data_IF_562894499311
#
_entry.id   IF_562894499311
#
_cell.length_a   1.000
_cell.length_b   1.000
_cell.length_c   1.000
_cell.angle_alpha   90.00
_cell.angle_beta   90.00
_cell.angle_gamma   90.00
#
_symmetry.space_group_name_H-M   'P 1'
#
loop_
_entity.id
_entity.type
_entity.pdbx_description
1 polymer ?
#
# COMPACT_ATOMS: atom_id res chain seq x y z
N UNK A 1 -10.12 -29.60 16.55
CA UNK A 1 -10.76 -28.75 15.71
C UNK A 1 -9.43 -29.13 14.89
N UNK A 2 -9.74 -28.78 13.30
CA UNK A 2 -9.12 -29.50 12.10
C UNK A 2 -8.31 -28.46 11.16
N UNK A 3 -7.12 -28.65 10.33
CA UNK A 3 -6.55 -28.50 9.92
C UNK A 3 -7.68 -27.54 8.89
N UNK A 4 -8.85 -28.39 8.66
CA UNK A 4 -9.70 -27.66 7.73
C UNK A 4 -10.32 -26.12 8.70
N UNK A 5 -9.94 -26.02 9.46
CA UNK A 5 -10.37 -24.36 9.83
C UNK A 5 -9.52 -24.19 9.41
N UNK A 6 -8.52 -23.56 9.70
CA UNK A 6 -6.99 -22.75 9.05
C UNK A 6 -7.69 -22.42 7.34
N UNK A 7 -7.69 -23.76 6.64
CA UNK A 7 -7.85 -24.46 5.45
C UNK A 7 -8.70 -22.98 4.78
N UNK A 8 -10.37 -23.48 5.59
CA UNK A 8 -11.34 -22.36 5.26
C UNK A 8 -11.29 -20.95 5.36
N UNK A 9 -10.63 -20.46 6.64
CA UNK A 9 -10.43 -19.07 6.48
C UNK A 9 -9.46 -18.48 5.38
N UNK A 10 -8.30 -19.32 5.14
CA UNK A 10 -7.50 -19.14 3.95
C UNK A 10 -8.32 -18.88 2.58
N UNK A 11 -8.92 -20.13 2.52
CA UNK A 11 -10.13 -19.99 1.22
C UNK A 11 -10.66 -18.29 1.18
N UNK A 12 -10.89 -18.32 2.17
CA UNK A 12 -12.09 -17.02 2.15
C UNK A 12 -11.54 -16.12 2.35
N UNK A 13 -10.35 -15.57 2.58
CA UNK A 13 -9.70 -14.44 1.88
C UNK A 13 -9.03 -14.37 0.71
N UNK A 14 -8.34 -15.51 0.32
CA UNK A 14 -8.46 -15.17 -1.28
C UNK A 14 -9.45 -15.12 -2.04
N UNK A 15 -10.57 -14.99 -1.50
CA UNK A 15 -11.90 -15.10 -2.15
C UNK A 15 -12.09 -13.29 -2.42
N UNK A 16 -11.16 -12.55 -1.17
CA UNK A 16 -11.24 -11.13 -1.75
C UNK A 16 -10.90 -10.08 -2.64
N UNK A 17 -11.14 -9.67 -2.87
CA UNK A 17 -10.55 -9.09 -4.21
C UNK A 17 -8.75 -8.57 -3.76
N UNK A 18 -8.70 -8.28 -2.58
CA UNK A 18 -6.97 -8.16 -2.39
C UNK A 18 -6.19 -9.61 -2.97
N UNK A 19 -6.66 -10.86 -2.97
CA UNK A 19 -5.64 -12.10 -2.77
C UNK A 19 -5.00 -12.53 -1.56
N UNK A 20 -5.30 -13.65 -1.12
CA UNK A 20 -4.22 -14.45 -0.11
C UNK A 20 -4.03 -15.66 -0.48
N UNK A 21 -2.95 -15.90 -1.70
CA UNK A 21 -2.59 -17.34 -2.48
C UNK A 21 -2.26 -18.33 -1.29
N UNK A 22 -2.82 -19.48 -2.10
CA UNK A 22 -2.68 -21.08 -1.53
C UNK A 22 -1.28 -21.70 -1.58
N UNK A 23 -0.80 -21.48 -1.12
CA UNK A 23 1.19 -21.78 -1.38
C UNK A 23 1.39 -23.60 -1.57
N UNK A 24 2.34 -24.11 -2.20
CA UNK A 24 2.22 -25.49 -2.00
C UNK A 24 3.00 -25.97 -0.41
N UNK A 25 3.55 -25.13 0.17
CA UNK A 25 4.44 -25.05 1.21
C UNK A 25 3.45 -25.19 2.42
N UNK A 26 2.17 -24.65 2.04
CA UNK A 26 1.07 -23.94 3.54
C UNK A 26 1.75 -22.90 4.22
N UNK A 27 2.48 -22.08 3.86
CA UNK A 27 3.30 -20.81 4.62
C UNK A 27 2.05 -19.72 4.76
N UNK A 28 0.81 -19.55 4.02
CA UNK A 28 -0.05 -18.65 4.49
C UNK A 28 -0.99 -19.12 5.41
N UNK A 29 -1.03 -20.73 5.81
CA UNK A 29 -1.51 -21.12 6.91
C UNK A 29 -0.92 -20.92 7.93
N UNK A 30 0.73 -21.23 8.36
CA UNK A 30 1.41 -21.07 9.48
C UNK A 30 1.35 -19.42 9.50
N UNK A 31 1.20 -18.03 8.74
CA UNK A 31 1.11 -16.78 8.96
C UNK A 31 -0.19 -16.27 10.03
N UNK A 32 -0.91 -17.24 9.62
CA UNK A 32 -2.63 -17.37 10.24
C UNK A 32 -2.38 -17.99 11.67
N UNK A 33 -2.14 -18.67 11.71
CA UNK A 33 -1.46 -19.74 12.54
C UNK A 33 -0.69 -18.66 13.80
N UNK A 34 0.35 -18.30 13.61
CA UNK A 34 0.76 -16.87 14.27
C UNK A 34 0.22 -16.18 14.68
N UNK A 35 -0.70 -15.09 13.95
CA UNK A 35 -1.85 -14.33 13.55
C UNK A 35 -3.11 -14.38 14.63
N UNK A 36 -3.33 -15.37 14.57
CA UNK A 36 -5.00 -15.76 15.13
C UNK A 36 -5.34 -17.05 15.95
N UNK A 37 -6.02 -17.12 17.24
CA UNK A 37 -6.34 -18.17 18.25
C UNK A 37 -7.57 -18.89 17.01
N UNK A 38 -7.53 -20.61 17.62
CA UNK A 38 -8.22 -21.33 16.52
C UNK A 38 -9.80 -20.70 16.31
N UNK A 39 -10.10 -20.62 17.74
CA UNK A 39 -11.49 -19.95 17.80
C UNK A 39 -12.04 -18.73 17.02
N UNK A 40 -11.45 -17.83 16.76
CA UNK A 40 -10.92 -16.48 16.07
C UNK A 40 -10.81 -17.09 14.27
N UNK A 41 -10.13 -17.78 14.24
CA UNK A 41 -10.14 -18.19 12.82
C UNK A 41 -10.92 -18.91 12.20
N UNK A 42 -12.00 -19.74 13.32
CA UNK A 42 -12.84 -20.50 13.33
C UNK A 42 -14.53 -19.93 13.21
N UNK A 43 -14.07 -18.72 13.61
CA UNK A 43 -15.70 -17.27 12.92
C UNK A 43 -15.27 -16.66 12.15
N UNK A 44 -13.74 -16.37 11.63
CA UNK A 44 -13.49 -15.24 10.20
C UNK A 44 -13.69 -15.91 9.61
N UNK A 45 -13.61 -17.63 9.27
CA UNK A 45 -13.81 -18.18 8.32
C UNK A 45 -15.28 -18.69 7.96
N UNK A 46 -16.24 -18.17 9.07
CA UNK A 46 -17.50 -17.84 8.31
C UNK A 46 -17.75 -16.69 7.68
N UNK A 47 -16.75 -15.72 7.68
CA UNK A 47 -16.97 -14.50 7.08
C UNK A 47 -16.89 -14.15 5.78
N UNK A 48 -17.54 -13.03 4.86
CA UNK A 48 -16.99 -12.75 3.62
C UNK A 48 -16.92 -11.49 3.22
N UNK A 49 -17.17 -11.46 1.64
CA UNK A 49 -16.96 -9.80 1.79
C UNK A 49 -18.28 -9.18 1.97
N UNK A 50 -19.56 -10.22 2.26
CA UNK A 50 -20.67 -9.44 2.73
C UNK A 50 -20.82 -8.89 3.90
N UNK A 51 -21.18 -7.92 4.44
CA UNK A 51 -21.47 -7.60 5.38
C UNK A 51 -22.65 -7.67 6.31
N UNK A 52 -22.57 -7.82 7.23
CA UNK A 52 -23.92 -9.20 7.78
C UNK A 52 -23.68 -8.68 9.41
N UNK A 53 -24.66 -8.33 10.26
CA UNK A 53 -25.03 -8.17 11.74
C UNK A 53 -24.64 -9.35 12.50
N UNK A 54 -24.08 -9.02 13.46
CA UNK A 54 -23.36 -9.99 14.56
C UNK A 54 -25.03 -11.04 14.94
N UNK A 55 -26.10 -10.42 15.01
CA UNK A 55 -27.04 -11.24 15.03
C UNK A 55 -27.31 -12.35 13.78
N UNK A 56 -27.15 -12.10 13.01
CA UNK A 56 -27.44 -12.69 11.59
C UNK A 56 -26.15 -14.10 11.67
N UNK A 57 -24.64 -13.69 11.79
CA UNK A 57 -23.89 -13.76 12.23
C UNK A 57 -24.05 -15.34 12.99
N UNK A 58 -24.50 -14.79 13.77
CA UNK A 58 -24.41 -15.73 15.25
C UNK A 58 -25.69 -17.13 14.67
N UNK A 59 -26.89 -16.53 14.32
CA UNK A 59 -27.80 -17.45 13.72
C UNK A 59 -27.06 -18.23 13.02
N UNK A 60 -26.34 -17.28 11.75
CA UNK A 60 -26.31 -18.56 10.86
C UNK A 60 -25.42 -19.64 11.34
N UNK A 61 -24.39 -19.22 12.46
CA UNK A 61 -23.20 -19.93 13.10
C UNK A 61 -23.63 -21.09 13.96
N UNK A 62 -24.77 -20.75 14.45
CA UNK A 62 -25.18 -21.22 15.78
C UNK A 62 -25.12 -21.23 16.93
N UNK A 63 -24.22 -19.78 17.22
CA UNK A 63 -23.48 -19.32 18.57
C UNK A 63 -24.57 -18.35 18.82
N UNK A 64 -24.19 -18.05 20.52
CA UNK A 64 -24.62 -16.97 21.19
C UNK A 64 -23.96 -15.48 20.65
N UNK A 65 -24.76 -14.47 20.35
CA UNK A 65 -24.96 -13.52 19.89
C UNK A 65 -23.86 -12.63 20.58
N UNK A 66 -23.85 -12.57 21.87
CA UNK A 66 -23.01 -11.60 22.80
C UNK A 66 -21.32 -12.16 22.58
N UNK A 67 -21.72 -13.57 22.38
CA UNK A 67 -19.72 -14.60 22.52
C UNK A 67 -19.43 -13.85 21.02
N UNK A 68 -20.11 -14.08 19.30
CA UNK A 68 -20.05 -13.96 18.23
C UNK A 68 -19.50 -12.14 18.44
N UNK A 69 -20.23 -11.38 18.94
CA UNK A 69 -20.11 -10.03 18.59
C UNK A 69 -18.77 -9.82 19.68
N UNK A 70 -18.28 -10.33 20.50
CA UNK A 70 -16.70 -10.14 21.54
C UNK A 70 -15.79 -10.32 20.62
N UNK A 71 -16.05 -11.42 20.28
CA UNK A 71 -14.89 -12.13 19.39
C UNK A 71 -14.88 -11.40 18.09
N UNK A 72 -15.89 -10.92 17.29
CA UNK A 72 -15.70 -9.69 16.00
C UNK A 72 -14.94 -8.30 16.19
N UNK A 73 -15.05 -7.79 17.57
CA UNK A 73 -15.05 -7.13 17.72
C UNK A 73 -13.72 -6.68 18.40
N UNK A 74 -13.14 -7.97 18.72
CA UNK A 74 -11.57 -8.48 19.40
C UNK A 74 -10.90 -8.03 18.17
N UNK A 75 -11.48 -8.41 16.69
CA UNK A 75 -10.68 -8.74 15.78
C UNK A 75 -10.56 -7.01 15.09
N UNK A 76 -11.49 -6.10 15.04
CA UNK A 76 -11.53 -5.05 14.42
C UNK A 76 -10.11 -4.66 14.11
N UNK A 77 -9.72 -4.31 15.33
CA UNK A 77 -8.29 -3.74 15.96
C UNK A 77 -6.80 -4.80 14.93
N UNK A 78 -7.24 -5.53 15.02
CA UNK A 78 -6.17 -6.13 14.22
C UNK A 78 -6.30 -6.66 12.80
N UNK A 79 -8.05 -6.13 12.14
CA UNK A 79 -7.99 -6.27 10.91
C UNK A 79 -8.51 -7.16 9.85
N UNK A 80 -8.78 -8.35 10.66
CA UNK A 80 -8.93 -9.45 10.56
C UNK A 80 -11.06 -9.98 9.96
N UNK A 81 -11.61 -8.84 10.77
CA UNK A 81 -12.78 -7.95 10.59
C UNK A 81 -12.90 -6.25 10.37
N UNK A 82 -13.74 -6.30 9.30
CA UNK A 82 -13.82 -4.81 9.28
C UNK A 82 -14.94 -4.25 9.75
N UNK A 83 -15.88 -3.36 10.09
CA UNK A 83 -17.20 -2.67 10.19
C UNK A 83 -17.17 -1.95 8.45
N UNK A 84 -18.55 -2.36 8.18
CA UNK A 84 -18.80 -1.58 7.19
C UNK A 84 -19.84 -0.53 7.81
N UNK A 85 -19.03 0.50 7.80
CA UNK A 85 -19.46 1.94 8.03
C UNK A 85 -19.32 3.16 6.93
N UNK A 86 -20.14 3.80 6.73
CA UNK A 86 -19.86 5.14 5.81
C UNK A 86 -18.56 6.22 6.65
N UNK A 87 -17.18 5.72 7.14
CA UNK A 87 -16.05 6.13 7.41
C UNK A 87 -15.58 4.90 8.03
N UNK A 88 -14.21 4.30 7.12
CA UNK A 88 -13.80 3.66 8.07
C UNK A 88 -13.06 3.83 9.41
N UNK A 89 -12.87 3.08 10.36
CA UNK A 89 -12.46 3.70 11.76
C UNK A 89 -10.82 3.80 11.29
N UNK A 90 -10.14 4.72 11.42
CA UNK A 90 -8.74 4.79 11.38
C UNK A 90 -8.02 3.47 12.11
N UNK A 91 -7.05 2.98 11.75
CA UNK A 91 -6.29 2.03 12.68
C UNK A 91 -6.24 2.75 14.12
N UNK A 92 -6.71 1.73 15.61
CA UNK A 92 -6.59 2.19 16.63
C UNK A 92 -7.84 3.37 16.95
N UNK A 93 -8.71 3.94 16.34
CA UNK A 93 -9.38 4.25 16.65
C UNK A 93 -11.01 3.41 16.58
N UNK A 94 -12.00 3.94 17.98
CA UNK A 94 -13.39 3.08 17.48
C UNK A 94 -14.14 4.14 16.98
N UNK A 95 -14.50 2.63 16.13
CA UNK A 95 -15.98 3.62 14.81
C UNK A 95 -16.79 4.06 15.58
N UNK A 96 -16.98 5.55 14.79
CA UNK A 96 -18.05 6.36 14.59
C UNK A 96 -19.72 6.14 14.58
N UNK A 97 -19.60 5.09 14.34
CA UNK A 97 -21.14 4.07 13.59
C UNK A 97 -22.55 4.94 14.33
N UNK A 98 -22.88 5.81 13.16
CA UNK A 98 -24.32 5.72 13.96
C UNK A 98 -25.20 4.97 12.81
N UNK A 99 -25.74 3.65 13.52
CA UNK A 99 -26.33 2.81 13.08
C UNK A 99 -25.95 1.33 13.46
N UNK A 100 -26.47 0.08 13.04
CA UNK A 100 -26.50 -1.34 13.42
C UNK A 100 -25.35 -2.24 13.27
N UNK A 101 -23.69 -2.11 13.65
CA UNK A 101 -23.03 -2.24 13.25
C UNK A 101 -23.15 -3.82 12.29
N UNK A 102 -22.50 -3.46 10.90
CA UNK A 102 -22.09 -4.84 9.80
C UNK A 102 -20.80 -5.37 10.24
N UNK A 103 -20.19 -6.51 10.13
CA UNK A 103 -19.15 -6.69 10.16
C UNK A 103 -19.01 -7.60 8.72
N UNK A 104 -17.93 -7.62 8.12
CA UNK A 104 -17.42 -8.42 6.95
C UNK A 104 -15.55 -8.97 7.00
N UNK A 105 -15.32 -10.03 6.52
CA UNK A 105 -14.10 -10.51 6.49
C UNK A 105 -13.29 -9.38 5.96
N UNK A 106 -11.81 -8.84 6.78
CA UNK A 106 -10.83 -7.71 6.51
C UNK A 106 -9.57 -8.75 5.35
N UNK A 107 -9.18 -7.84 4.52
CA UNK A 107 -7.95 -8.68 3.90
C UNK A 107 -7.08 -8.71 4.61
N UNK A 108 -5.75 -9.27 3.56
CA UNK A 108 -4.67 -9.38 4.25
C UNK A 108 -4.04 -8.16 4.37
N UNK A 109 -3.10 -7.80 2.68
CA UNK A 109 -2.48 -6.74 2.75
C UNK A 109 -3.81 -5.57 2.80
N UNK A 110 -3.19 -4.39 3.02
CA UNK A 110 -3.84 -3.31 3.68
C UNK A 110 -4.71 -3.94 4.66
N UNK A 111 -4.73 -4.74 5.51
CA UNK A 111 -5.84 -5.18 6.50
C UNK A 111 -4.44 -5.97 7.77
N UNK A 112 -5.16 -7.19 8.00
CA UNK A 112 -4.17 -7.46 9.19
C UNK A 112 -2.62 -7.79 9.46
N UNK A 113 -2.06 -7.63 7.96
CA UNK A 113 -0.39 -7.62 7.85
C UNK A 113 0.03 -6.73 8.49
N UNK A 114 -0.43 -5.19 7.85
CA UNK A 114 -0.44 -4.08 8.59
C UNK A 114 -0.58 -3.98 10.40
N UNK A 115 -1.66 -4.57 10.37
CA UNK A 115 -1.87 -4.35 12.02
C UNK A 115 -0.89 -5.41 12.93
N UNK A 116 -0.17 -6.22 12.51
CA UNK A 116 0.75 -7.28 12.90
C UNK A 116 1.90 -7.01 13.57
N UNK A 117 1.89 -5.72 13.42
CA UNK A 117 3.19 -4.72 14.28
C UNK A 117 3.70 -5.00 15.32
N UNK A 118 2.92 -5.76 15.98
CA UNK A 118 2.92 -6.20 17.18
C UNK A 118 3.25 -7.51 17.55
N UNK A 119 2.71 -8.48 16.46
CA UNK A 119 3.41 -9.74 16.40
C UNK A 119 4.40 -10.32 15.76
N UNK A 120 5.06 -8.65 14.80
CA UNK A 120 6.22 -8.52 14.02
C UNK A 120 7.31 -8.90 14.50
N UNK A 121 7.91 -10.35 14.69
CA UNK A 121 9.39 -11.02 15.29
C UNK A 121 10.17 -11.90 13.59
N UNK A 122 11.00 -11.82 14.02
CA UNK A 122 11.99 -12.58 12.87
C UNK A 122 10.98 -13.86 12.34
N UNK A 123 10.29 -14.82 12.92
CA UNK A 123 9.93 -15.87 11.94
C UNK A 123 8.58 -15.25 11.56
N UNK A 124 7.96 -14.36 11.91
CA UNK A 124 6.71 -13.48 11.21
C UNK A 124 7.33 -13.44 9.51
N UNK A 125 8.56 -12.56 9.80
CA UNK A 125 8.89 -11.53 8.48
C UNK A 125 9.55 -12.96 8.10
N UNK A 126 10.35 -14.38 8.11
CA UNK A 126 10.57 -14.93 7.08
C UNK A 126 9.72 -15.67 6.79
N UNK A 127 8.34 -16.42 7.35
CA UNK A 127 7.27 -16.70 6.86
C UNK A 127 6.62 -15.71 5.51
N UNK A 128 6.31 -14.23 5.85
CA UNK A 128 5.91 -13.38 5.09
C UNK A 128 6.47 -13.32 3.59
N UNK A 129 7.55 -13.16 3.59
CA UNK A 129 9.06 -13.07 2.87
C UNK A 129 8.93 -14.99 1.53
N UNK A 130 8.35 -15.32 2.28
CA UNK A 130 8.34 -16.93 2.00
C UNK A 130 7.21 -17.39 0.97
N UNK A 131 5.81 -16.43 1.98
CA UNK A 131 4.92 -16.35 1.07
C UNK A 131 4.61 -15.47 -0.06
N UNK A 132 5.08 -14.31 0.26
CA UNK A 132 5.78 -13.76 -1.03
C UNK A 132 6.15 -14.39 -2.14
N UNK A 133 7.30 -15.13 -2.26
CA UNK A 133 7.58 -15.52 -3.22
C UNK A 133 6.91 -17.05 -3.90
N UNK A 134 6.57 -17.59 -3.01
CA UNK A 134 5.72 -18.70 -3.27
C UNK A 134 3.86 -18.33 -4.37
N UNK A 135 3.68 -17.04 -4.32
CA UNK A 135 2.93 -17.29 -4.84
C UNK A 135 1.79 -15.77 -4.66
N UNK A 136 2.24 -15.38 -2.98
CA UNK A 136 1.38 -14.73 -2.47
C UNK A 136 1.65 -12.98 -3.20
N UNK A 137 2.74 -12.87 -3.32
CA UNK A 137 2.94 -11.63 -4.13
C UNK A 137 2.46 -11.49 -5.65
N UNK A 138 2.58 -12.33 -6.26
CA UNK A 138 1.96 -12.34 -7.27
C UNK A 138 0.25 -12.17 -7.63
N UNK A 139 -0.14 -12.62 -6.69
CA UNK A 139 -1.78 -12.79 -5.96
C UNK A 139 -2.27 -11.46 -5.69
N UNK A 140 -1.52 -10.75 -4.79
CA UNK A 140 -1.81 -9.39 -4.93
C UNK A 140 -1.44 -8.38 -5.42
N UNK A 141 -0.40 -8.72 -6.59
CA UNK A 141 0.32 -7.28 -6.81
C UNK A 141 -0.07 -7.51 -8.77
N UNK A 142 -0.13 -8.63 -8.90
CA UNK A 142 -0.45 -8.73 -10.57
C UNK A 142 -1.89 -8.05 -10.97
N UNK A 143 -3.08 -8.39 -9.95
CA UNK A 143 -4.56 -8.32 -10.20
C UNK A 143 -4.66 -6.64 -10.44
N UNK A 144 -5.29 -6.48 -11.67
CA UNK A 144 -5.91 -4.79 -11.90
C UNK A 144 -7.21 -4.55 -11.59
N UNK A 145 -7.87 -3.40 -10.99
CA UNK A 145 -6.55 -2.39 -10.54
C UNK A 145 -5.93 -2.50 -9.42
N UNK A 146 -4.56 -1.98 -9.32
CA UNK A 146 -3.72 -2.15 -8.13
C UNK A 146 -4.46 -2.14 -7.02
N UNK A 147 -3.79 -2.87 -5.96
CA UNK A 147 -4.13 -2.38 -4.67
C UNK A 147 -3.54 -1.32 -4.08
N UNK A 148 -2.67 -0.63 -4.40
CA UNK A 148 -2.47 0.93 -4.20
C UNK A 148 -1.70 1.13 -5.82
N UNK A 149 -2.23 2.69 -5.81
CA UNK A 149 -1.89 3.23 -6.72
C UNK A 149 -0.74 4.62 -6.42
N UNK A 150 -0.02 4.94 -7.55
CA UNK A 150 0.86 5.97 -7.01
C UNK A 150 0.33 7.47 -7.48
N UNK A 151 0.06 8.57 -6.42
CA UNK A 151 0.05 9.72 -6.24
C UNK A 151 1.75 10.40 -6.37
N UNK A 152 1.63 10.95 -7.52
CA UNK A 152 2.72 12.11 -7.81
C UNK A 152 3.08 13.19 -7.07
N UNK A 153 4.22 12.84 -6.35
CA UNK A 153 4.68 13.89 -5.29
C UNK A 153 4.77 15.76 -5.86
N UNK A 154 4.46 16.35 -4.62
CA UNK A 154 3.84 18.01 -4.44
C UNK A 154 5.11 18.35 -5.44
N UNK A 155 4.68 19.27 -6.41
CA UNK A 155 5.35 20.28 -7.34
C UNK A 155 6.12 19.38 -8.83
N UNK A 156 5.92 18.09 -8.69
CA UNK A 156 5.95 17.63 -9.61
C UNK A 156 5.31 17.55 -11.20
N UNK A 157 3.73 17.37 -10.83
CA UNK A 157 2.79 17.70 -11.54
C UNK A 157 2.81 19.67 -12.13
N UNK A 158 2.12 20.22 -13.08
CA UNK A 158 2.06 21.17 -13.25
C UNK A 158 0.27 21.19 -12.98
N UNK A 159 -0.08 22.42 -12.66
CA UNK A 159 -1.61 23.13 -12.38
C UNK A 159 -2.57 22.43 -13.30
N UNK A 160 -2.38 22.45 -14.73
CA UNK A 160 -3.60 21.87 -15.42
C UNK A 160 -3.25 20.57 -15.41
N UNK A 161 -2.36 19.66 -14.91
CA UNK A 161 -2.44 18.37 -15.06
C UNK A 161 -3.23 17.69 -13.23
N UNK A 162 -3.21 18.63 -12.47
CA UNK A 162 -3.98 18.54 -11.02
C UNK A 162 -5.24 18.72 -11.41
N UNK A 163 -5.53 19.43 -11.87
CA UNK A 163 -6.88 20.15 -12.07
C UNK A 163 -7.47 18.86 -13.31
N UNK A 164 -7.26 18.54 -14.16
CA UNK A 164 -7.66 17.23 -14.95
C UNK A 164 -7.69 15.87 -14.06
N UNK A 165 -7.24 15.97 -13.24
CA UNK A 165 -6.73 14.41 -12.08
C UNK A 165 -6.98 15.31 -10.61
N UNK A 166 -7.76 15.91 -10.13
CA UNK A 166 -8.05 16.56 -8.46
C UNK A 166 -7.24 15.34 -7.60
N UNK A 167 -7.91 14.23 -7.87
CA UNK A 167 -7.10 13.04 -7.21
C UNK A 167 -6.21 12.51 -6.71
N UNK A 168 -5.25 13.53 -7.74
CA UNK A 168 -3.10 13.31 -7.40
C UNK A 168 -3.28 14.58 -6.86
N UNK A 169 -4.18 15.06 -6.85
CA UNK A 169 -3.43 16.61 -5.85
C UNK A 169 -3.53 16.14 -3.74
N UNK A 170 -2.13 15.96 -3.19
CA UNK A 170 -1.95 15.21 -2.14
C UNK A 170 -2.22 16.47 -1.14
N UNK A 171 -2.07 17.97 -1.49
CA UNK A 171 -2.62 18.94 -0.80
C UNK A 171 -3.66 18.61 -0.13
N UNK A 172 -4.74 19.35 -1.32
CA UNK A 172 -6.25 19.20 -1.59
C UNK A 172 -6.67 17.81 -0.57
N UNK A 173 -5.81 16.58 -0.67
CA UNK A 173 -6.19 15.52 0.35
C UNK A 173 -5.98 16.10 1.86
N UNK A 174 -4.79 16.75 2.41
CA UNK A 174 -4.03 17.10 3.30
C UNK A 174 -5.39 18.16 4.00
N UNK A 175 -5.82 18.98 3.27
CA UNK A 175 -6.42 20.45 3.24
C UNK A 175 -8.18 19.91 3.91
N UNK A 176 -8.37 18.59 3.40
CA UNK A 176 -9.76 17.75 4.18
C UNK A 176 -10.02 17.51 5.79
N UNK A 177 -8.92 17.25 6.49
CA UNK A 177 -8.11 17.02 7.93
C UNK A 177 -7.22 18.08 8.33
N UNK A 178 -8.07 17.97 9.77
CA UNK A 178 -6.92 18.64 10.73
C UNK A 178 -6.00 18.31 11.70
N UNK A 179 -6.37 16.97 11.47
CA UNK A 179 -5.81 15.79 12.50
C UNK A 179 -5.43 14.47 11.73
N UNK A 180 -4.17 13.81 12.19
CA UNK A 180 -3.37 12.87 10.80
C UNK A 180 -2.81 11.79 12.16
N UNK A 181 -3.44 10.74 12.00
CA UNK A 181 -2.82 9.44 12.83
C UNK A 181 -1.73 8.96 11.57
N UNK A 182 -0.70 9.21 11.85
CA UNK A 182 1.23 8.81 11.56
C UNK A 182 1.31 7.56 11.74
N UNK A 183 1.42 6.50 10.78
CA UNK A 183 1.67 4.55 11.41
C UNK A 183 3.15 4.75 10.80
N UNK A 184 3.68 3.78 12.16
CA UNK A 184 5.19 3.37 11.62
C UNK A 184 4.92 2.16 10.67
N UNK A 185 6.40 2.00 10.01
CA UNK A 185 6.19 1.87 8.78
C UNK A 185 6.55 -0.45 9.13
N UNK A 186 5.55 -0.85 9.35
CA UNK A 186 5.60 -2.20 9.36
C UNK A 186 6.95 -2.86 8.04
N UNK A 187 7.39 -2.81 6.74
CA UNK A 187 7.69 -3.12 5.96
C UNK A 187 9.59 -2.73 6.52
N UNK A 188 9.51 -1.77 7.19
CA UNK A 188 11.23 -1.16 7.70
C UNK A 188 11.52 -2.19 9.06
N UNK A 189 9.98 -2.83 9.73
CA UNK A 189 10.12 -3.46 10.90
C UNK A 189 11.17 -4.73 10.22
N UNK A 190 10.27 -4.92 9.57
CA UNK A 190 10.43 -6.30 8.71
C UNK A 190 11.86 -6.43 8.66
N UNK A 191 12.00 -5.88 7.30
CA UNK A 191 13.48 -6.18 7.06
C UNK A 191 14.65 -5.89 8.08
N UNK A 192 14.23 -5.03 9.06
CA UNK A 192 15.38 -5.08 10.04
C UNK A 192 15.45 -6.18 11.01
N UNK A 193 14.19 -7.08 10.80
CA UNK A 193 14.30 -8.19 11.43
C UNK A 193 15.04 -9.52 11.10
N UNK A 194 15.16 -9.30 9.44
CA UNK A 194 15.54 -9.92 8.59
C UNK A 194 16.83 -10.08 8.64
N UNK A 195 17.80 -8.71 8.29
CA UNK A 195 18.92 -8.22 7.97
C UNK A 195 19.52 -7.25 8.95
N UNK A 196 18.97 -7.05 10.29
CA UNK A 196 19.33 -6.42 11.23
C UNK A 196 19.48 -4.93 11.10
N UNK A 197 19.72 -4.65 9.87
CA UNK A 197 19.34 -3.02 9.47
C UNK A 197 18.19 -3.11 8.33
N UNK A 198 17.82 -1.84 8.84
CA UNK A 198 16.66 -1.31 7.32
C UNK A 198 17.36 0.08 6.78
N UNK A 199 17.05 0.34 6.00
CA UNK A 199 17.48 1.42 5.03
C UNK A 199 17.70 2.34 5.14
N UNK A 200 18.78 3.05 4.81
CA UNK A 200 19.37 4.80 5.71
C UNK A 200 18.27 5.43 5.70
N UNK A 201 17.16 5.57 5.01
CA UNK A 201 16.06 7.00 5.30
C UNK A 201 15.50 6.46 6.97
N UNK A 202 15.72 7.63 7.56
CA UNK A 202 15.53 7.48 8.85
C UNK A 202 14.14 7.58 9.28
N UNK A 203 13.32 7.76 8.59
CA UNK A 203 12.08 7.99 8.65
C UNK A 203 11.34 6.38 8.87
N UNK A 204 10.96 5.83 9.95
CA UNK A 204 10.15 4.82 10.48
C UNK A 204 8.70 4.96 9.98
N UNK A 205 8.08 6.20 9.98
CA UNK A 205 6.70 6.11 9.71
C UNK A 205 6.39 6.36 8.31
N UNK A 206 5.30 5.36 8.06
CA UNK A 206 5.13 6.18 5.91
C UNK A 206 3.45 6.21 6.26
N UNK A 207 2.75 5.78 7.12
CA UNK A 207 1.68 6.06 6.85
C UNK A 207 1.12 7.10 7.08
N UNK A 208 -0.04 8.07 6.41
CA UNK A 208 -1.13 9.46 7.22
C UNK A 208 -2.35 8.92 7.00
N UNK A 209 -3.18 8.95 7.81
CA UNK A 209 -4.70 8.60 8.15
C UNK A 209 -5.24 10.25 8.45
N UNK A 210 -6.01 10.62 7.88
CA UNK A 210 -6.60 11.71 8.68
C UNK A 210 -7.85 11.12 9.77
N UNK A 211 -7.97 12.42 10.54
CA UNK A 211 -8.81 11.81 11.70
C UNK A 211 -9.75 12.75 11.92
N UNK A 212 -10.44 12.41 12.65
CA UNK A 212 -11.90 13.55 13.30
C UNK A 212 -10.57 14.64 13.88
N UNK A 213 -11.59 16.09 13.47
CA UNK A 213 -11.01 17.17 14.47
C UNK A 213 -10.41 17.23 15.85
N UNK A 214 -11.43 16.61 16.92
CA UNK A 214 -11.63 16.47 17.99
C UNK A 214 -10.07 15.44 18.43
N UNK A 215 -9.85 14.79 17.71
CA UNK A 215 -8.72 13.76 18.11
C UNK A 215 -7.78 14.77 18.84
N UNK A 216 -7.41 14.34 20.40
CA UNK A 216 -5.92 14.60 20.68
C UNK A 216 -5.23 14.62 19.97
N UNK A 217 -4.03 15.50 20.57
CA UNK A 217 -2.91 15.55 19.58
C UNK A 217 -1.81 14.68 20.54
N UNK A 218 -0.78 13.92 20.02
CA UNK A 218 0.20 13.43 20.30
C UNK A 218 1.53 12.68 20.17
N UNK A 219 2.12 11.92 19.97
CA UNK A 219 3.43 11.36 19.56
C UNK A 219 2.89 10.85 18.19
N UNK A 220 1.93 10.19 18.14
CA UNK A 220 1.40 9.40 16.71
C UNK A 220 -0.15 10.62 15.87
N UNK A 221 -0.25 11.45 16.50
CA UNK A 221 -1.52 11.98 16.05
C UNK A 221 -1.04 13.58 15.82
N UNK A 222 -0.73 14.04 15.00
CA UNK A 222 -0.16 15.11 13.96
C UNK A 222 -0.94 16.10 13.49
N UNK A 223 -0.93 17.67 14.19
CA UNK A 223 -1.87 18.36 13.51
C UNK A 223 -1.71 18.67 11.66
N UNK A 224 -2.10 19.37 10.96
CA UNK A 224 -2.12 19.04 9.41
C UNK A 224 -0.95 19.83 9.31
N UNK A 225 -0.37 21.02 9.79
CA UNK A 225 0.86 21.65 9.65
C UNK A 225 2.41 20.84 9.70
N UNK A 226 2.31 20.32 11.09
CA UNK A 226 3.47 19.26 10.90
C UNK A 226 3.06 17.58 10.10
N UNK A 227 2.24 17.24 9.74
CA UNK A 227 1.74 16.22 8.83
C UNK A 227 2.12 16.55 7.49
N UNK A 228 2.38 17.77 7.06
CA UNK A 228 2.38 17.97 6.08
C UNK A 228 4.02 18.42 5.65
N UNK A 229 4.95 19.31 6.88
CA UNK A 229 5.73 19.16 7.16
C UNK A 229 7.06 18.05 6.80
N UNK A 230 6.25 16.80 7.48
CA UNK A 230 6.61 15.29 7.77
C UNK A 230 6.59 14.51 6.20
N UNK A 231 5.66 15.35 5.81
CA UNK A 231 5.60 14.68 4.39
C UNK A 231 6.48 15.32 3.25
N UNK A 232 6.63 16.53 3.21
CA UNK A 232 7.84 16.90 2.92
C UNK A 232 9.15 17.26 2.94
N UNK A 233 9.50 16.14 4.20
CA UNK A 233 10.50 15.69 4.18
C UNK A 233 10.62 14.25 3.88
N UNK A 234 9.93 13.29 3.82
CA UNK A 234 9.55 12.02 3.48
C UNK A 234 10.11 12.34 1.49
N UNK A 235 9.29 13.19 0.97
CA UNK A 235 9.14 13.50 -0.74
C UNK A 235 10.95 13.96 -0.79
N UNK A 236 11.40 14.52 -0.36
CA UNK A 236 12.79 15.14 -0.04
C UNK A 236 14.17 13.92 -0.28
N UNK A 237 13.56 13.31 0.93
CA UNK A 237 14.08 11.88 0.85
C UNK A 237 13.78 10.89 -0.34
N UNK A 238 13.00 11.20 -1.39
CA UNK A 238 12.49 10.34 -2.40
C UNK A 238 11.80 9.05 -1.90
N UNK A 239 11.10 9.31 -0.95
CA UNK A 239 9.75 8.28 -1.18
C UNK A 239 8.47 8.62 -1.80
N UNK A 240 7.94 7.56 -2.12
CA UNK A 240 6.26 7.79 -3.06
C UNK A 240 5.38 7.96 -2.23
N UNK A 241 4.51 8.64 -2.68
CA UNK A 241 3.22 8.26 -2.11
C UNK A 241 2.58 7.59 -3.06
N UNK A 242 1.88 6.69 -2.07
CA UNK A 242 1.04 5.14 -2.16
C UNK A 242 -0.45 5.84 -1.83
N UNK A 243 -1.75 5.48 -2.61
CA UNK A 243 -2.93 5.55 -2.28
C UNK A 243 -3.65 4.82 -2.54
N UNK A 244 -4.78 4.32 -1.60
CA UNK A 244 -5.28 3.11 -1.73
C UNK A 244 -6.41 3.35 -2.34
N UNK A 245 -7.00 2.75 -3.38
CA UNK A 245 -8.11 3.23 -4.45
C UNK A 245 -9.12 2.36 -3.78
N UNK A 246 -10.43 3.19 -4.14
CA UNK A 246 -11.42 2.80 -3.44
C UNK A 246 -11.66 3.73 -1.99
N UNK A 247 -10.75 4.04 -1.83
CA UNK A 247 -11.36 5.36 -0.51
C UNK A 247 -10.53 6.23 -0.62
N UNK A 248 -9.27 6.82 -1.43
CA UNK A 248 -8.52 8.27 -1.00
C UNK A 248 -8.63 8.35 -2.68
N UNK A 249 -9.09 7.82 -3.13
CA UNK A 249 -8.73 8.09 -5.17
C UNK A 249 -10.37 8.27 -6.08
N UNK A 250 -11.23 7.60 -5.27
CA UNK A 250 -12.33 7.69 -5.55
C UNK A 250 -13.45 9.23 -5.74
N UNK A 251 -13.84 9.51 -6.69
CA UNK A 251 -14.01 11.14 -6.64
C UNK A 251 -15.62 11.07 -5.93
N UNK A 252 -16.34 10.03 -5.05
CA UNK A 252 -17.41 9.77 -4.60
C UNK A 252 -16.73 9.51 -2.90
N UNK A 253 -15.79 9.94 -2.95
CA UNK A 253 -14.90 9.42 -1.45
C UNK A 253 -14.83 10.77 -1.09
N UNK A 254 -15.59 11.19 0.45
CA UNK A 254 -15.00 12.67 0.89
C UNK A 254 -13.96 12.17 1.82
N UNK A 255 -13.09 10.88 2.29
CA UNK A 255 -12.40 10.84 3.06
C UNK A 255 -11.47 10.26 2.20
N UNK A 256 -10.08 10.74 2.85
CA UNK A 256 -8.82 10.83 3.10
C UNK A 256 -8.59 9.65 3.59
N UNK A 257 -8.55 8.15 3.32
CA UNK A 257 -8.46 7.07 4.31
C UNK A 257 -6.82 6.89 4.48
N UNK A 258 -6.18 7.52 3.85
CA UNK A 258 -4.62 6.88 3.96
C UNK A 258 -3.87 7.14 2.92
N UNK A 259 -2.64 7.87 2.96
CA UNK A 259 -1.29 7.40 1.83
C UNK A 259 -0.24 6.74 2.59
N UNK A 260 0.49 6.12 2.06
CA UNK A 260 1.76 5.21 2.24
C UNK A 260 2.48 6.02 1.76
N UNK A 261 4.08 6.61 1.89
CA UNK A 261 5.11 7.02 2.16
C UNK A 261 5.96 5.77 1.76
N UNK A 262 6.31 5.71 0.79
CA UNK A 262 7.03 4.38 0.21
C UNK A 262 8.61 4.58 0.03
N UNK A 263 9.74 3.63 0.30
CA UNK A 263 10.57 3.87 -0.11
C UNK A 263 10.95 2.51 -1.12
N UNK A 264 11.85 2.81 -2.11
CA UNK A 264 12.02 1.18 -2.97
C UNK A 264 12.74 0.26 -2.33
N UNK A 265 13.62 0.23 -1.47
CA UNK A 265 14.20 -0.70 -0.57
C UNK A 265 13.58 -1.44 0.16
N UNK A 266 11.98 -1.33 1.04
CA UNK A 266 11.83 -2.04 2.34
C UNK A 266 10.61 -1.92 2.45
N UNK A 267 9.83 -1.36 1.15
CA UNK A 267 8.38 -1.42 0.81
C UNK A 267 7.96 -2.83 0.41
N UNK A 268 6.99 -3.32 1.20
CA UNK A 268 6.40 -4.75 1.19
C UNK A 268 5.82 -4.68 -0.45
N UNK A 269 5.16 -3.47 -1.15
CA UNK A 269 4.89 -3.39 -2.68
C UNK A 269 6.17 -3.43 -3.51
N UNK A 270 7.00 -2.40 -3.42
CA UNK A 270 8.46 -2.75 -3.83
C UNK A 270 9.26 -3.60 -4.10
N UNK A 271 9.67 -4.24 -2.82
CA UNK A 271 10.24 -4.45 -2.89
C UNK A 271 9.87 -6.27 -2.66
N UNK A 272 8.56 -6.54 -2.10
CA UNK A 272 7.39 -7.61 -2.52
C UNK A 272 7.56 -7.96 -3.66
N UNK A 273 7.15 -7.40 -4.48
CA UNK A 273 7.28 -6.83 -6.62
C UNK A 273 8.34 -7.44 -6.97
N UNK A 274 9.42 -6.73 -6.49
CA UNK A 274 10.93 -7.37 -7.21
C UNK A 274 11.13 -9.24 -6.36
N UNK A 275 10.56 -9.78 -5.73
CA UNK A 275 10.50 -11.16 -4.71
C UNK A 275 9.83 -11.80 -5.44
N UNK A 276 8.80 -11.57 -5.59
CA UNK A 276 7.40 -12.32 -6.43
C UNK A 276 7.81 -12.11 -8.06
N UNK A 277 8.68 -11.52 -8.48
CA UNK A 277 8.92 -11.85 -10.26
C UNK A 277 7.83 -10.75 -11.20
N UNK A 278 7.18 -9.61 -10.55
CA UNK A 278 5.71 -9.29 -10.92
C UNK A 278 6.25 -7.79 -11.67
N UNK A 279 5.58 -7.37 -12.44
CA UNK A 279 6.49 -6.33 -13.72
C UNK A 279 5.70 -4.95 -12.45
N UNK A 280 4.73 -4.92 -11.88
CA UNK A 280 4.27 -3.70 -11.70
C UNK A 280 3.67 -4.58 -9.79
N UNK A 281 4.05 -3.58 -8.97
CA UNK A 281 3.43 -3.99 -7.54
C UNK A 281 2.22 -2.66 -7.32
N UNK A 282 2.80 -1.44 -7.92
CA UNK A 282 1.34 -0.38 -7.50
C UNK A 282 0.67 0.10 -9.08
N UNK A 283 -0.02 0.78 -8.84
CA UNK A 283 -0.82 1.07 -10.05
C UNK A 283 -0.13 2.42 -10.17
N UNK A 284 0.18 2.40 -11.88
CA UNK A 284 0.81 3.64 -12.40
C UNK A 284 0.04 4.98 -12.19
N UNK A 285 0.23 6.32 -12.09
CA UNK A 285 -0.25 7.28 -12.80
C UNK A 285 -0.43 7.43 -13.56
N UNK A 286 -1.06 8.53 -14.12
CA UNK A 286 -1.44 8.80 -15.95
C UNK A 286 -0.35 9.66 -16.33
N UNK A 287 1.00 9.16 -15.63
CA UNK A 287 1.92 10.68 -16.07
C UNK A 287 3.75 10.15 -16.23
N UNK A 288 4.16 9.82 -16.90
CA UNK A 288 5.31 9.81 -17.43
C UNK A 288 7.05 10.67 -17.11
N UNK A 289 7.59 10.53 -16.59
CA UNK A 289 8.87 11.62 -16.27
C UNK A 289 9.49 11.21 -17.78
N UNK A 290 9.85 12.86 -18.36
CA UNK A 290 10.93 12.74 -19.26
C UNK A 290 11.96 14.04 -19.24
N UNK A 291 13.09 13.44 -19.71
CA UNK A 291 14.35 14.11 -19.33
C UNK A 291 14.73 15.43 -20.56
N UNK A 292 14.43 16.29 -20.45
CA UNK A 292 15.18 17.10 -21.62
C UNK A 292 16.62 17.04 -21.51
N UNK A 293 17.02 16.55 -22.32
CA UNK A 293 18.36 16.28 -22.49
C UNK A 293 19.33 17.71 -22.96
N UNK A 294 19.19 18.99 -22.99
CA UNK A 294 19.39 19.95 -22.66
C UNK A 294 20.40 20.61 -21.51
N UNK A 295 19.42 20.85 -20.84
CA UNK A 295 19.50 21.09 -19.27
C UNK A 295 20.36 19.94 -18.57
N UNK A 296 20.24 18.60 -18.80
CA UNK A 296 20.56 17.58 -18.21
C UNK A 296 22.05 17.64 -17.63
N UNK A 297 22.80 17.41 -16.73
CA UNK A 297 24.29 17.63 -16.12
C UNK A 297 25.07 16.31 -16.53
N UNK A 298 23.83 14.93 -16.78
CA UNK A 298 24.29 13.75 -16.42
C UNK A 298 24.90 13.40 -14.85
N UNK A 299 24.38 14.19 -14.05
CA UNK A 299 24.63 13.51 -12.72
C UNK A 299 24.33 12.47 -11.51
N UNK A 300 23.50 11.83 -12.55
CA UNK A 300 22.76 10.74 -11.62
C UNK A 300 21.47 10.72 -10.53
N UNK A 301 21.59 11.58 -10.42
CA UNK A 301 20.76 12.37 -8.95
C UNK A 301 19.35 11.36 -9.09
N UNK A 302 18.82 11.79 -10.28
CA UNK A 302 17.26 11.09 -10.88
C UNK A 302 17.69 9.59 -11.10
N UNK A 303 18.72 8.66 -11.15
CA UNK A 303 18.76 7.66 -11.41
C UNK A 303 18.59 6.67 -10.00
N UNK A 304 19.36 7.81 -8.77
CA UNK A 304 19.60 6.79 -7.49
C UNK A 304 18.07 7.48 -6.90
N UNK A 305 17.43 7.94 -6.90
CA UNK A 305 16.04 8.56 -6.55
C UNK A 305 14.74 7.39 -6.92
N UNK A 306 15.30 6.91 -8.34
CA UNK A 306 14.31 6.16 -9.28
C UNK A 306 13.46 4.89 -8.35
N UNK A 307 12.52 4.58 -7.51
CA UNK A 307 11.58 3.44 -6.87
C UNK A 307 11.81 2.14 -8.04
N UNK A 308 11.96 2.19 -9.14
CA UNK A 308 11.69 1.20 -10.03
C UNK A 308 12.71 1.12 -10.64
N UNK A 309 13.75 1.25 -10.93
CA UNK A 309 14.90 1.51 -11.77
C UNK A 309 14.78 1.94 -13.67
N UNK A 310 13.98 2.99 -13.69
CA UNK A 310 13.22 3.01 -14.78
C UNK A 310 14.12 4.08 -15.53
N UNK A 311 15.26 4.86 -14.81
CA UNK A 311 15.84 5.74 -15.09
C UNK A 311 17.38 5.22 -14.68
N UNK A 312 18.36 5.25 -16.27
CA UNK A 312 19.67 4.70 -16.89
C UNK A 312 20.39 5.88 -17.28
N UNK A 313 21.70 5.56 -17.41
CA UNK A 313 22.67 6.41 -18.40
C UNK A 313 22.09 5.87 -19.82
N UNK A 314 22.20 7.00 -20.74
CA UNK A 314 21.80 6.49 -22.42
C UNK A 314 22.39 5.45 -22.86
N UNK A 315 23.73 5.01 -21.88
CA UNK A 315 24.25 4.44 -23.05
C UNK A 315 24.87 2.75 -22.41
N UNK A 316 24.26 2.43 -21.13
CA UNK A 316 24.69 1.58 -19.48
C UNK A 316 23.61 1.39 -18.83
N UNK A 317 22.66 -0.01 -18.84
CA UNK A 317 21.52 -0.45 -18.54
C UNK A 317 22.48 -0.51 -16.65
N UNK A 318 22.27 0.30 -15.69
CA UNK A 318 22.74 -0.42 -14.31
C UNK A 318 21.75 -1.42 -14.12
N UNK A 319 22.92 -2.57 -13.49
CA UNK A 319 22.12 -3.90 -13.31
C UNK A 319 20.82 -3.76 -12.10
N UNK A 320 19.64 -4.29 -12.50
CA UNK A 320 18.55 -4.25 -11.83
C UNK A 320 18.91 -4.91 -10.34
N UNK A 321 19.75 -5.28 -9.90
CA UNK A 321 20.05 -5.66 -8.88
C UNK A 321 20.74 -4.91 -8.00
N UNK A 322 20.24 -3.37 -7.19
CA UNK A 322 20.94 -2.97 -6.26
C UNK A 322 20.59 -3.68 -5.32
N UNK A 323 21.40 -4.45 -4.65
CA UNK A 323 20.86 -4.59 -3.09
C UNK A 323 20.66 -3.46 -2.24
N UNK A 324 19.45 -2.70 -1.81
CA UNK A 324 19.12 -1.74 -1.45
C UNK A 324 20.03 -0.66 -1.48
N UNK A 325 19.68 1.01 -1.92
CA UNK A 325 20.67 1.94 -2.28
C UNK A 325 21.91 1.95 -0.89
N UNK A 326 21.38 1.28 0.14
CA UNK A 326 21.75 1.57 1.17
C UNK A 326 22.88 0.93 1.65
N UNK A 327 23.77 0.33 0.37
CA UNK A 327 25.20 -0.57 0.69
C UNK A 327 25.95 0.44 -0.40
N UNK A 328 26.35 1.44 0.23
CA UNK A 328 27.23 2.29 -0.63
C UNK A 328 28.80 1.58 -1.55
N UNK A 329 28.48 1.18 -2.64
CA UNK A 329 28.90 0.73 -3.69
C UNK A 329 28.84 1.85 -5.25
N UNK A 330 29.15 3.24 -5.04
CA UNK A 330 28.71 4.05 -5.82
C UNK A 330 29.82 3.77 -6.81
N UNK A 331 29.93 2.97 -8.02
CA UNK A 331 30.71 3.64 -9.36
C UNK A 331 30.51 4.55 -9.56
N UNK A 332 31.16 5.85 -9.66
CA UNK A 332 31.16 6.88 -10.53
C UNK A 332 30.88 6.71 -11.85
N UNK A 333 29.12 7.79 -12.52
CA UNK A 333 28.56 7.46 -13.80
C UNK A 333 29.58 7.79 -14.96
N UNK A 334 29.60 7.06 -15.92
CA UNK A 334 30.17 7.55 -17.14
C UNK A 334 29.28 8.82 -17.68
N UNK A 335 30.12 9.83 -17.90
CA UNK A 335 29.31 11.14 -18.97
C UNK A 335 28.40 10.61 -20.18
N UNK A 336 27.08 9.98 -19.34
CA UNK A 336 26.19 10.23 -20.25
C UNK A 336 24.61 11.21 -20.29
N UNK A 337 23.93 10.90 -20.82
CA UNK A 337 22.74 11.74 -20.64
C UNK A 337 21.63 10.63 -19.75
N UNK A 338 20.82 11.26 -19.00
CA UNK A 338 19.55 9.90 -18.33
C UNK A 338 18.90 9.74 -19.35
N UNK A 339 17.97 8.86 -19.49
CA UNK A 339 16.83 8.72 -20.49
C UNK A 339 15.82 7.73 -19.52
N UNK A 340 14.87 7.80 -19.97
CA UNK A 340 13.70 6.87 -19.06
C UNK A 340 12.84 5.88 -19.70
N UNK A 341 12.91 4.89 -19.21
CA UNK A 341 12.20 3.72 -19.81
C UNK A 341 10.15 4.23 -19.15
N UNK A 342 10.02 3.90 -19.86
CA UNK A 342 8.69 4.57 -19.95
C UNK A 342 7.96 3.46 -19.60
N UNK A 343 7.93 2.17 -19.98
CA UNK A 343 7.55 1.18 -19.33
C UNK A 343 7.65 0.96 -17.96
N UNK A 344 8.57 1.36 -17.50
CA UNK A 344 9.01 1.03 -16.32
C UNK A 344 8.59 2.12 -15.16
N UNK A 345 8.14 3.12 -15.93
CA UNK A 345 8.21 4.54 -15.18
C UNK A 345 6.71 4.33 -14.82
N UNK A 346 6.57 4.53 -13.06
CA UNK A 346 5.29 4.24 -12.43
C UNK A 346 4.56 6.02 -12.36
N UNK A 347 5.27 7.07 -12.74
CA UNK A 347 4.83 8.43 -12.52
C UNK A 347 4.50 8.96 -11.54
N UNK A 348 5.62 8.86 -10.48
CA UNK A 348 5.79 8.99 -8.89
C UNK A 348 6.16 10.91 -9.12
N UNK A 349 6.93 10.99 -10.22
CA UNK A 349 7.11 12.39 -9.63
C UNK A 349 9.07 12.58 -9.06
N UNK A 350 9.37 11.84 -8.23
CA UNK A 350 10.32 12.12 -7.25
C UNK A 350 11.82 12.48 -7.89
N UNK A 351 11.65 12.24 -8.86
CA UNK A 351 13.01 12.15 -9.88
C UNK A 351 12.92 13.75 -10.38
N UNK A 352 11.50 14.47 -10.36
CA UNK A 352 11.63 15.78 -10.97
C UNK A 352 12.07 16.81 -10.10
N UNK A 353 11.89 16.34 -8.56
CA UNK A 353 11.80 17.42 -7.60
C UNK A 353 12.90 17.12 -6.46
N UNK A 354 13.41 16.11 -7.63
CA UNK A 354 15.11 16.38 -7.13
C UNK A 354 16.50 15.85 -8.43
N UNK A 355 15.76 16.81 -9.17
CA UNK A 355 16.84 17.17 -10.73
C UNK A 355 17.12 18.32 -9.95
N UNK A 356 18.51 18.83 -9.94
CA UNK A 356 19.24 20.40 -9.68
C UNK A 356 18.90 21.06 -10.72
N UNK A 357 19.18 20.89 -11.86
CA UNK A 357 18.80 21.44 -13.33
C UNK A 357 17.69 21.39 -13.67
N UNK A 358 16.81 21.28 -13.11
CA UNK A 358 14.88 20.92 -13.67
C UNK A 358 14.76 20.85 -14.91
N UNK A 359 15.80 19.70 -15.18
CA UNK A 359 15.99 18.97 -16.40
C UNK A 359 14.82 17.76 -17.16
N UNK A 360 14.11 17.45 -16.06
CA UNK A 360 12.58 16.62 -15.98
C UNK A 360 11.45 17.19 -15.51
N UNK A 361 10.48 16.83 -16.24
CA UNK A 361 8.89 17.07 -16.25
C UNK A 361 8.44 15.83 -16.12
N UNK A 362 6.89 16.00 -16.00
CA UNK A 362 5.98 15.07 -15.93
C UNK A 362 5.17 15.50 -17.20
N UNK A 363 4.62 14.12 -18.12
CA UNK A 363 4.07 14.07 -19.30
C UNK A 363 2.89 13.30 -19.10
N UNK A 364 1.59 14.09 -19.46
CA UNK A 364 0.53 12.78 -19.49
C UNK A 364 1.02 11.50 -20.74
N UNK A 365 0.31 10.53 -20.24
CA UNK A 365 0.33 9.28 -20.91
C UNK A 365 -0.47 9.72 -22.43
N UNK A 366 -0.70 8.55 -23.54
CA UNK A 366 -1.80 8.61 -24.20
C UNK A 366 -3.32 8.28 -23.59
N UNK A 367 -4.06 8.59 -24.69
CA UNK A 367 -5.29 8.18 -23.94
C UNK A 367 -5.83 6.79 -24.01
N UNK A 368 -5.05 5.99 -24.83
CA UNK A 368 -5.06 4.69 -25.16
C UNK A 368 -4.48 3.54 -23.54
N UNK A 369 -3.64 4.39 -23.32
CA UNK A 369 -2.69 4.08 -21.72
C UNK A 369 -3.83 4.63 -20.57
N UNK A 370 -4.56 5.36 -20.94
CA UNK A 370 -4.96 6.74 -19.67
C UNK A 370 -6.05 5.45 -18.55
N UNK A 371 -5.42 5.20 -17.03
CA UNK A 371 -5.87 4.53 -16.51
C UNK A 371 -7.57 5.30 -15.91
N UNK A 372 -8.51 4.76 -15.87
CA UNK A 372 -9.40 5.22 -15.13
C UNK A 372 -9.69 5.04 -13.65
N UNK A 373 -9.60 5.86 -12.82
CA UNK A 373 -9.91 5.64 -11.21
C UNK A 373 -10.89 4.82 -11.38
N UNK A 374 -10.96 4.35 -10.42
CA UNK A 374 -12.25 3.60 -9.71
C UNK A 374 -13.29 4.50 -8.73
N UNK A 375 -14.85 4.23 -9.70
CA UNK A 375 -15.34 5.91 -8.96
C UNK A 375 -15.56 5.38 -7.32
N UNK A 376 -15.57 3.77 -7.16
CA UNK A 376 -16.29 3.35 -5.56
C UNK A 376 -14.77 2.33 -5.13
N UNK A 377 -15.21 2.25 -3.95
CA UNK A 377 -14.70 1.08 -3.30
C UNK A 377 -15.22 -0.39 -3.90
N UNK A 378 -16.88 -0.21 -4.08
CA UNK A 378 -17.44 -1.53 -4.68
C UNK A 378 -16.74 -1.95 -6.03
N UNK A 379 -16.44 -0.40 -6.89
CA UNK A 379 -16.32 -0.37 -8.12
C UNK A 379 -14.86 -0.88 -8.45
N UNK A 380 -14.03 -0.49 -7.26
CA UNK A 380 -12.71 -1.53 -7.33
C UNK A 380 -12.54 -2.89 -6.92
N UNK A 381 -13.43 -3.34 -6.24
CA UNK A 381 -13.46 -4.30 -5.75
C UNK A 381 -14.05 -5.60 -6.75
N UNK A 382 -15.45 -4.90 -7.72
CA UNK A 382 -15.74 -5.60 -9.04
C UNK A 382 -14.53 -5.96 -9.86
N UNK A 383 -14.39 -4.67 -9.97
CA UNK A 383 -13.15 -4.76 -11.37
C UNK A 383 -11.63 -5.58 -11.02
N UNK A 384 -11.69 -5.60 -9.95
CA UNK A 384 -10.30 -7.17 -9.70
C UNK A 384 -10.94 -8.38 -9.33
N UNK A 385 -12.29 -8.14 -9.29
CA UNK A 385 -12.97 -9.98 -8.92
C UNK A 385 -13.21 -10.37 -10.65
N UNK A 386 -13.47 -9.55 -11.22
CA UNK A 386 -13.63 -9.55 -13.04
C UNK A 386 -12.02 -9.89 -13.53
N UNK A 387 -11.30 -9.41 -13.42
CA UNK A 387 -9.64 -9.51 -13.23
C UNK A 387 -8.88 -11.55 -13.33
N UNK A 388 -9.52 -11.27 -11.93
CA UNK A 388 -9.36 -12.70 -10.90
C UNK A 388 -9.90 -13.95 -11.70
N UNK A 389 -11.40 -13.21 -12.30
CA UNK A 389 -12.03 -14.40 -12.92
C UNK A 389 -11.73 -14.90 -14.32
N UNK A 390 -10.77 -13.52 -15.00
CA UNK A 390 -9.82 -13.89 -16.27
C UNK A 390 -9.06 -14.90 -16.20
N UNK A 391 -8.15 -15.18 -15.44
CA UNK A 391 -7.23 -15.53 -15.37
C UNK A 391 -7.25 -17.40 -14.86
N UNK A 392 -8.26 -17.79 -14.25
CA UNK A 392 -9.07 -18.94 -14.38
C UNK A 392 -8.93 -19.40 -15.61
#
# INVERSE_FOLDING_TARGET
MSEDTYERLANAIDALPHGFARTASGVEIELIKKAFTEDEVWLAGQLTRTSETAAEIAQRVGRDVGEVTATLESLIPRRLVRLDSPGMAAPGLAPTAVGEKKYRLGPFLVGWYEASMRLLDKEFAELFEKFVVEGGGERIFAPRPGVLGVVPVRGSLKPEHVEREPHLDIDAHFQRHERFLVIPCVCKREIELLHGKSCKKPMKRCGFVGLPPQTPLGETVLDREEASKLLGRLEKMGHVHLAFYGFTMSAESPQFVGTWNCCSCCCGVFHGQKLAGVAEGAQKSNYRAVIDPDPCTACGACILRCPVDAIAEGAKRLPSVIPCVCAGAMTEPEPGKSVVDRDKCIGCGVCVIGCPTEAIRMEPVSEEEWFHVPNSMADWEERRLEYLAAQK
#
